data_IF_084377827749
#
_entry.id   IF_084377827749
#
_cell.length_a   1.000
_cell.length_b   1.000
_cell.length_c   1.000
_cell.angle_alpha   90.00
_cell.angle_beta   90.00
_cell.angle_gamma   90.00
#
_symmetry.space_group_name_H-M   'P 1'
#
loop_
_entity.id
_entity.type
_entity.pdbx_description
1 polymer ?
#
# COMPACT_ATOMS: atom_id res chain seq x y z
N UNK A 1 -43.53 44.10 28.03
CA UNK A 1 -42.02 43.69 27.76
C UNK A 1 -41.52 42.77 27.12
N UNK A 2 -40.71 43.45 25.66
CA UNK A 2 -40.06 42.73 24.58
C UNK A 2 -38.81 42.43 24.87
N UNK A 3 -38.52 41.18 24.94
CA UNK A 3 -36.75 41.01 24.90
C UNK A 3 -36.33 40.93 23.46
N UNK A 4 -35.61 40.98 22.69
CA UNK A 4 -35.06 41.08 21.80
C UNK A 4 -34.03 39.81 21.71
N UNK A 5 -34.62 38.91 20.81
CA UNK A 5 -33.37 38.11 20.15
C UNK A 5 -32.19 38.25 19.51
N UNK A 6 -31.51 38.16 20.15
CA UNK A 6 -30.29 38.29 19.05
C UNK A 6 -29.96 36.73 18.37
N UNK A 7 -30.05 37.42 17.19
CA UNK A 7 -29.56 36.14 16.03
C UNK A 7 -27.90 36.30 15.87
N UNK A 8 -27.40 35.01 16.69
CA UNK A 8 -25.72 34.86 16.69
C UNK A 8 -25.77 34.45 14.69
N UNK A 9 -25.23 35.61 13.97
CA UNK A 9 -24.50 35.23 13.10
C UNK A 9 -23.14 34.23 13.10
N UNK A 10 -23.28 33.29 12.33
CA UNK A 10 -22.48 32.23 12.28
C UNK A 10 -21.07 32.82 12.15
N UNK A 11 -20.09 32.68 12.72
CA UNK A 11 -18.37 33.21 12.50
C UNK A 11 -17.85 32.47 11.14
N UNK A 12 -17.67 33.30 10.31
CA UNK A 12 -16.66 32.60 9.16
C UNK A 12 -15.55 32.16 9.32
N UNK A 13 -15.09 30.84 8.57
CA UNK A 13 -14.01 30.18 9.07
C UNK A 13 -12.63 31.02 8.32
N UNK A 14 -12.43 32.38 8.67
CA UNK A 14 -10.96 32.68 8.13
C UNK A 14 -9.79 31.78 7.44
N UNK A 15 -9.36 31.15 8.74
CA UNK A 15 -8.29 30.18 8.56
C UNK A 15 -8.58 28.83 6.97
N UNK A 16 -9.91 28.71 6.62
CA UNK A 16 -9.71 28.62 5.01
C UNK A 16 -9.40 29.16 4.23
N UNK A 17 -9.73 30.35 4.26
CA UNK A 17 -8.90 31.62 3.19
C UNK A 17 -7.52 31.47 3.83
N UNK A 18 -6.97 31.19 4.70
CA UNK A 18 -5.66 31.38 4.65
C UNK A 18 -4.69 30.06 4.09
N UNK A 19 -5.59 28.61 4.86
CA UNK A 19 -5.68 27.93 4.28
C UNK A 19 -5.34 27.60 2.31
N UNK A 20 -6.28 27.99 1.80
CA UNK A 20 -6.82 28.26 0.25
C UNK A 20 -5.69 28.80 -0.24
N UNK A 21 -5.51 30.03 0.25
CA UNK A 21 -4.49 31.20 -0.03
C UNK A 21 -2.78 30.69 -0.26
N UNK A 22 -2.28 29.58 0.87
CA UNK A 22 -1.45 29.01 0.54
C UNK A 22 -1.35 27.83 -0.05
N UNK A 23 -2.20 27.04 -0.29
CA UNK A 23 -2.36 25.90 -1.68
C UNK A 23 -2.51 26.67 -3.05
N UNK A 24 -2.92 27.76 -2.85
CA UNK A 24 -2.89 28.44 -4.75
C UNK A 24 -1.13 28.79 -4.61
N UNK A 25 -0.80 29.92 -3.54
CA UNK A 25 0.72 29.85 -3.24
C UNK A 25 1.74 28.78 -3.64
N UNK A 26 1.79 27.65 -2.52
CA UNK A 26 2.34 26.52 -3.15
C UNK A 26 1.89 25.58 -4.63
N UNK A 27 1.43 25.60 -5.54
CA UNK A 27 0.68 25.16 -6.37
C UNK A 27 0.99 26.22 -7.38
N UNK A 28 1.50 27.06 -7.29
CA UNK A 28 1.88 28.34 -8.43
C UNK A 28 3.53 28.22 -7.86
N UNK A 29 4.00 27.92 -6.80
CA UNK A 29 5.70 27.80 -6.71
C UNK A 29 6.03 26.38 -7.45
N UNK A 30 5.04 25.34 -7.30
CA UNK A 30 5.40 24.26 -7.95
C UNK A 30 5.15 24.45 -9.66
N UNK A 31 4.00 24.97 -10.03
CA UNK A 31 4.05 24.85 -11.16
C UNK A 31 5.15 26.01 -12.25
N UNK A 32 5.71 26.72 -11.20
CA UNK A 32 6.63 27.64 -12.15
C UNK A 32 7.82 27.49 -12.29
N UNK A 33 8.22 26.26 -11.34
CA UNK A 33 10.02 25.29 -11.40
C UNK A 33 9.51 24.05 -12.01
N UNK A 34 10.21 23.57 -12.47
CA UNK A 34 10.46 22.22 -13.76
C UNK A 34 10.26 21.35 -12.77
N UNK A 35 11.50 21.15 -11.53
CA UNK A 35 12.19 20.34 -10.91
C UNK A 35 11.15 19.95 -9.58
N UNK A 36 10.13 20.85 -9.12
CA UNK A 36 9.12 20.72 -8.15
C UNK A 36 7.72 20.40 -9.05
N UNK A 37 7.28 20.60 -9.92
CA UNK A 37 6.49 20.23 -10.83
C UNK A 37 6.63 18.25 -11.16
N UNK A 38 7.86 17.93 -11.82
CA UNK A 38 8.81 16.60 -11.50
C UNK A 38 8.26 16.07 -10.40
N UNK A 39 9.07 16.59 -9.49
CA UNK A 39 8.56 16.01 -7.80
C UNK A 39 7.23 15.46 -7.63
N UNK A 40 6.05 16.54 -7.90
CA UNK A 40 4.65 16.34 -7.23
C UNK A 40 4.27 15.76 -8.23
N UNK A 41 4.50 15.41 -9.71
CA UNK A 41 4.23 14.41 -10.77
C UNK A 41 4.44 12.60 -10.23
N UNK A 42 5.56 12.87 -9.94
CA UNK A 42 6.27 11.48 -9.35
C UNK A 42 5.26 11.20 -8.31
N UNK A 43 5.49 11.87 -7.07
CA UNK A 43 4.49 11.50 -5.80
C UNK A 43 3.04 11.26 -5.89
N UNK A 44 2.18 11.93 -6.93
CA UNK A 44 0.98 12.22 -7.21
C UNK A 44 0.60 10.58 -7.84
N UNK A 45 1.68 10.10 -8.77
CA UNK A 45 1.69 9.11 -9.37
C UNK A 45 2.07 8.04 -8.37
N UNK A 46 2.15 7.80 -7.22
CA UNK A 46 2.69 7.15 -6.10
C UNK A 46 1.19 6.83 -5.31
N UNK A 47 0.46 7.44 -5.87
CA UNK A 47 -1.33 7.54 -5.22
C UNK A 47 -1.79 6.10 -5.79
N UNK A 48 -1.33 6.53 -7.34
CA UNK A 48 -2.29 5.76 -8.10
C UNK A 48 -1.34 3.75 -7.43
N UNK A 49 -0.66 3.89 -7.10
CA UNK A 49 0.20 3.04 -7.24
C UNK A 49 -0.20 2.15 -5.42
N UNK A 50 -0.39 3.33 -4.76
CA UNK A 50 -0.90 2.85 -3.52
C UNK A 50 -2.50 2.24 -3.55
N UNK A 51 -3.03 2.57 -4.23
CA UNK A 51 -4.36 2.14 -4.57
C UNK A 51 -4.76 0.97 -5.26
N UNK A 52 -3.49 1.21 -6.19
CA UNK A 52 -3.54 -0.24 -6.90
C UNK A 52 -3.13 -2.14 -6.21
N UNK A 53 -2.32 -1.26 -5.37
CA UNK A 53 -1.69 -2.30 -4.67
C UNK A 53 -2.75 -2.74 -2.88
N UNK A 54 -3.42 -1.80 -2.88
CA UNK A 54 -3.90 -1.82 -2.26
C UNK A 54 -5.54 -2.91 -2.23
N UNK A 55 -6.05 -2.20 -3.22
CA UNK A 55 -6.87 -3.40 -3.75
C UNK A 55 -6.46 -4.64 -3.86
N UNK A 56 -5.63 -4.59 -5.03
CA UNK A 56 -5.08 -5.85 -5.38
C UNK A 56 -4.93 -6.92 -3.93
N UNK A 57 -4.01 -6.73 -3.42
CA UNK A 57 -3.40 -7.34 -1.73
C UNK A 57 -4.93 -7.23 -0.89
N UNK A 58 -6.28 -6.73 -0.59
CA UNK A 58 -7.13 -6.69 -0.12
C UNK A 58 -7.90 -7.84 -0.59
N UNK A 59 -8.06 -7.78 -2.07
CA UNK A 59 -8.90 -8.76 -2.56
C UNK A 59 -8.13 -10.33 -2.47
N UNK A 60 -6.88 -10.15 -2.28
CA UNK A 60 -6.66 -11.92 -2.34
C UNK A 60 -5.94 -12.17 -0.70
N UNK A 61 -5.93 -11.10 0.12
CA UNK A 61 -5.89 -11.29 1.34
C UNK A 61 -7.55 -11.73 1.62
N UNK A 62 -8.56 -11.14 1.51
CA UNK A 62 -9.89 -11.67 1.70
C UNK A 62 -10.20 -12.66 0.96
N UNK A 63 -9.61 -13.01 -0.17
CA UNK A 63 -10.22 -14.42 -0.70
C UNK A 63 -9.35 -15.75 0.48
N UNK A 64 -8.15 -15.73 0.82
CA UNK A 64 -7.26 -16.58 1.61
C UNK A 64 -7.88 -16.15 2.96
N UNK A 65 -8.02 -15.51 3.35
CA UNK A 65 -8.97 -15.03 5.06
C UNK A 65 -10.19 -16.12 4.72
N UNK A 66 -10.90 -15.82 3.88
CA UNK A 66 -12.40 -16.65 3.90
C UNK A 66 -12.14 -18.08 3.58
N UNK A 67 -10.94 -18.66 3.26
CA UNK A 67 -10.66 -20.08 2.74
C UNK A 67 -10.13 -20.39 4.19
N UNK A 68 -9.55 -19.50 5.26
CA UNK A 68 -9.23 -20.10 6.78
C UNK A 68 -10.07 -19.90 7.39
N UNK A 69 -11.23 -18.95 7.26
CA UNK A 69 -12.42 -19.24 8.09
C UNK A 69 -13.55 -20.21 7.45
N UNK A 70 -13.16 -20.57 6.82
CA UNK A 70 -14.27 -22.06 6.41
C UNK A 70 -13.09 -22.87 6.89
N UNK A 71 -12.35 -23.21 6.36
CA UNK A 71 -11.51 -24.23 7.35
C UNK A 71 -11.45 -24.51 9.06
N UNK A 72 -11.52 -23.19 9.48
CA UNK A 72 -11.73 -22.77 10.64
C UNK A 72 -13.11 -23.52 11.32
N UNK A 73 -14.10 -23.11 11.05
CA UNK A 73 -15.87 -23.59 11.00
C UNK A 73 -15.82 -25.00 10.51
N UNK A 74 -14.85 -25.91 9.93
CA UNK A 74 -14.89 -27.19 9.67
C UNK A 74 -14.96 -28.44 11.25
N UNK A 75 -15.87 -29.02 10.84
CA UNK A 75 -15.89 -30.60 11.85
C UNK A 75 -14.99 -30.91 11.88
N UNK A 76 -13.77 -31.16 10.94
CA UNK A 76 -12.78 -31.74 11.23
C UNK A 76 -11.62 -30.56 12.30
N UNK A 77 -11.49 -31.57 13.34
CA UNK A 77 -10.08 -31.04 14.63
C UNK A 77 -9.28 -30.51 13.83
N UNK A 78 -8.58 -31.05 12.82
CA UNK A 78 -7.53 -31.09 12.16
C UNK A 78 -8.16 -29.51 11.51
N UNK A 79 -8.60 -29.45 10.68
CA UNK A 79 -8.61 -28.23 9.81
C UNK A 79 -8.65 -26.87 10.73
N UNK A 80 -9.54 -27.30 12.11
CA UNK A 80 -9.67 -25.75 12.96
C UNK A 80 -7.95 -25.95 13.77
N UNK A 81 -7.46 -27.04 13.99
CA UNK A 81 -6.37 -26.08 14.31
C UNK A 81 -4.63 -25.79 13.71
N UNK A 82 -5.11 -25.82 12.29
CA UNK A 82 -3.96 -25.52 11.33
C UNK A 82 -4.68 -23.94 10.87
N UNK A 83 -5.85 -24.00 10.54
CA UNK A 83 -6.64 -22.85 10.71
C UNK A 83 -6.24 -21.52 11.76
N UNK A 84 -5.97 -21.99 13.10
CA UNK A 84 -6.23 -21.42 14.32
C UNK A 84 -4.13 -20.37 14.54
N UNK A 85 -3.28 -21.81 14.04
CA UNK A 85 -1.82 -21.85 14.07
C UNK A 85 -2.03 -21.27 13.09
N UNK A 86 -1.90 -20.95 11.72
CA UNK A 86 -1.76 -19.87 11.06
C UNK A 86 -1.97 -18.36 11.45
N UNK A 87 -3.66 -18.39 11.66
CA UNK A 87 -4.43 -17.24 12.36
C UNK A 87 -3.46 -16.49 13.39
N UNK A 88 -3.16 -17.36 14.45
CA UNK A 88 -2.14 -17.04 16.05
C UNK A 88 -0.38 -16.75 15.24
N UNK A 89 0.17 -17.20 14.76
CA UNK A 89 1.29 -17.01 14.15
C UNK A 89 1.28 -15.37 13.25
N UNK A 90 0.41 -15.45 12.19
CA UNK A 90 0.64 -14.24 11.06
C UNK A 90 0.49 -13.00 12.30
N UNK A 91 -0.99 -13.39 12.93
CA UNK A 91 -1.24 -11.85 13.86
C UNK A 91 -0.54 -11.35 14.95
N UNK A 92 0.51 -12.94 15.54
CA UNK A 92 1.63 -12.57 16.25
C UNK A 92 2.89 -12.21 15.96
N UNK A 93 3.12 -12.41 14.73
CA UNK A 93 4.20 -11.03 13.99
C UNK A 93 4.14 -9.87 13.71
N UNK A 94 5.17 -9.08 14.50
CA UNK A 94 4.99 -7.96 14.52
C UNK A 94 5.13 -7.56 12.68
N UNK A 95 4.60 -6.55 12.18
CA UNK A 95 4.23 -6.56 10.62
C UNK A 95 5.89 -5.91 10.15
N UNK A 96 6.35 -5.19 11.06
CA UNK A 96 8.05 -4.39 10.81
C UNK A 96 8.57 -5.71 10.25
N UNK A 97 8.59 -6.63 10.99
CA UNK A 97 9.73 -8.09 11.07
C UNK A 97 9.40 -8.44 9.62
N UNK A 98 7.69 -9.06 9.49
CA UNK A 98 7.54 -9.18 8.21
C UNK A 98 7.53 -8.71 6.90
N UNK A 99 7.98 -7.45 6.72
CA UNK A 99 8.28 -6.51 5.56
C UNK A 99 9.94 -6.67 6.01
N UNK A 100 10.69 -6.30 6.57
CA UNK A 100 11.75 -6.50 6.76
C UNK A 100 11.94 -8.02 6.00
N UNK A 101 11.67 -8.65 6.32
CA UNK A 101 11.92 -10.67 5.49
C UNK A 101 11.37 -10.82 4.57
N UNK A 102 10.40 -9.70 4.15
CA UNK A 102 9.81 -9.68 2.61
C UNK A 102 10.76 -8.76 1.54
N UNK A 103 11.29 -7.90 2.64
CA UNK A 103 12.24 -6.90 1.27
C UNK A 103 13.44 -7.28 1.45
N UNK A 104 14.11 -8.03 2.35
CA UNK A 104 16.00 -8.18 2.10
C UNK A 104 15.83 -9.68 2.19
N UNK A 105 14.79 -10.76 2.37
CA UNK A 105 15.32 -12.12 1.95
C UNK A 105 14.17 -12.71 0.84
N UNK A 106 12.60 -12.31 1.02
CA UNK A 106 11.67 -12.91 0.53
C UNK A 106 11.99 -12.34 -1.25
N UNK A 107 11.85 -10.90 -1.19
CA UNK A 107 12.43 -10.50 -3.02
C UNK A 107 13.57 -11.20 -3.58
N UNK A 108 14.73 -10.87 -2.79
CA UNK A 108 15.94 -11.68 -3.52
C UNK A 108 15.81 -13.06 -3.59
N UNK A 109 15.17 -14.03 -2.81
CA UNK A 109 15.05 -15.55 -3.32
C UNK A 109 13.78 -15.79 -4.09
N UNK A 110 12.74 -15.21 -4.32
CA UNK A 110 12.22 -14.89 -5.34
C UNK A 110 12.55 -14.55 -6.76
N UNK A 111 13.53 -13.48 -6.99
CA UNK A 111 14.37 -13.22 -8.13
C UNK A 111 15.36 -14.12 -8.26
N UNK A 112 16.10 -14.83 -7.29
CA UNK A 112 16.97 -16.05 -7.09
C UNK A 112 16.36 -17.46 -7.83
N UNK A 113 15.01 -17.39 -7.36
CA UNK A 113 14.16 -19.08 -7.93
C UNK A 113 13.65 -18.85 -9.52
N UNK A 114 13.12 -17.22 -9.54
CA UNK A 114 13.23 -17.10 -11.03
C UNK A 114 14.05 -17.01 -12.29
N UNK A 115 15.03 -16.32 -11.75
CA UNK A 115 16.65 -16.55 -12.73
C UNK A 115 16.61 -18.30 -12.95
N UNK A 116 17.19 -19.26 -11.64
CA UNK A 116 17.02 -20.37 -11.82
C UNK A 116 16.19 -21.20 -12.30
N UNK A 117 14.69 -20.63 -12.89
CA UNK A 117 13.56 -21.31 -13.59
C UNK A 117 13.76 -21.06 -14.77
N UNK A 118 14.13 -19.79 -15.76
CA UNK A 118 14.34 -18.88 -16.66
C UNK A 118 15.70 -19.37 -16.96
N UNK A 119 16.88 -19.53 -16.31
CA UNK A 119 17.84 -19.90 -16.77
C UNK A 119 18.00 -20.61 -18.46
N UNK A 120 17.78 -21.39 -18.81
CA UNK A 120 17.76 -22.51 -20.08
C UNK A 120 17.09 -21.02 -21.20
N UNK A 121 16.56 -20.60 -21.02
CA UNK A 121 15.59 -19.78 -21.36
C UNK A 121 16.75 -18.05 -21.76
N UNK A 122 17.02 -17.79 -21.14
CA UNK A 122 18.16 -16.80 -20.90
C UNK A 122 19.39 -17.34 -21.61
N UNK A 123 20.24 -18.30 -21.53
CA UNK A 123 20.97 -18.92 -21.96
C UNK A 123 20.80 -19.02 -23.42
N UNK A 124 19.63 -19.44 -23.58
CA UNK A 124 19.38 -19.01 -25.38
C UNK A 124 19.01 -17.84 -25.96
N UNK A 125 19.15 -16.96 -25.05
CA UNK A 125 19.19 -15.50 -25.72
C UNK A 125 18.01 -14.73 -25.55
N UNK A 126 16.70 -15.47 -25.05
CA UNK A 126 15.50 -14.80 -24.83
C UNK A 126 15.18 -14.09 -23.79
N UNK A 127 15.67 -13.77 -22.79
CA UNK A 127 15.53 -13.09 -21.84
C UNK A 127 16.63 -12.69 -21.02
N UNK A 128 16.79 -11.42 -20.60
CA UNK A 128 17.61 -11.09 -19.67
C UNK A 128 17.87 -11.68 -18.14
N UNK A 129 18.90 -11.53 -17.67
CA UNK A 129 18.36 -11.78 -15.86
C UNK A 129 18.06 -10.86 -15.53
N UNK A 130 17.01 -11.13 -14.31
CA UNK A 130 16.37 -10.48 -13.42
C UNK A 130 17.18 -9.97 -12.08
N UNK A 131 17.45 -8.61 -12.21
CA UNK A 131 18.34 -8.22 -11.51
C UNK A 131 17.14 -7.73 -9.99
N UNK A 132 17.60 -8.12 -8.31
CA UNK A 132 16.87 -7.30 -7.68
C UNK A 132 16.51 -5.97 -7.70
N UNK A 133 16.89 -5.24 -8.32
CA UNK A 133 16.87 -3.64 -8.80
C UNK A 133 15.68 -3.33 -9.88
N UNK A 134 15.61 -4.26 -10.72
CA UNK A 134 14.74 -4.29 -11.70
C UNK A 134 13.07 -4.55 -11.07
N UNK A 135 13.04 -5.46 -9.94
CA UNK A 135 11.97 -5.38 -8.75
C UNK A 135 12.09 -4.30 -7.52
N UNK A 136 12.50 -3.29 -8.15
CA UNK A 136 12.69 -2.65 -7.09
C UNK A 136 11.25 -1.88 -6.72
N UNK A 137 10.65 -2.10 -5.60
CA UNK A 137 9.13 -1.27 -5.07
C UNK A 137 9.06 0.31 -5.38
#
# INVERSE_FOLDING_TARGET
>A
MATPSSSSKADFPWWLVVAAALAIAVAVFVATSNLYAQVFATVAKGIGVTIFVTVIAFVLASAIGLGIALMGMSGSRWLRQIARFYVEIVRGVPILVLLFWIAFAGAPAFVAAWNALTAPLQNAGLFGELLVRDVSL
#
